data_IF_540965910941
#
_entry.id   IF_540965910941
#
_cell.length_a   1.000
_cell.length_b   1.000
_cell.length_c   1.000
_cell.angle_alpha   90.00
_cell.angle_beta   90.00
_cell.angle_gamma   90.00
#
_symmetry.space_group_name_H-M   'P 1'
#
loop_
_entity.id
_entity.type
_entity.pdbx_description
1 polymer ?
#
# COMPACT_ATOMS: atom_id res chain seq x y z
N UNK A 1 20.97 -3.19 16.92
CA UNK A 1 20.71 -3.40 15.49
C UNK A 1 18.81 -3.52 15.53
N UNK A 2 17.99 -3.06 15.89
CA UNK A 2 16.82 -3.32 16.43
C UNK A 2 16.62 -3.54 14.94
N UNK A 3 16.00 -5.02 15.10
CA UNK A 3 14.75 -5.88 14.21
C UNK A 3 13.65 -5.22 14.01
N UNK A 4 13.15 -4.35 13.00
CA UNK A 4 12.12 -3.55 13.03
C UNK A 4 11.05 -4.90 12.69
N UNK A 5 9.82 -5.03 13.23
CA UNK A 5 8.79 -5.71 13.46
C UNK A 5 8.87 -5.74 11.88
N UNK A 6 8.56 -7.04 10.86
CA UNK A 6 7.71 -7.04 9.74
C UNK A 6 6.54 -6.42 9.40
N UNK A 7 5.59 -5.86 8.91
CA UNK A 7 4.63 -5.39 8.98
C UNK A 7 3.42 -5.62 7.52
N UNK A 8 4.34 -6.15 6.88
CA UNK A 8 3.80 -6.51 5.13
C UNK A 8 3.85 -8.12 5.39
N UNK A 9 3.16 -8.99 4.67
CA UNK A 9 3.60 -10.56 4.22
C UNK A 9 3.66 -10.08 2.67
N UNK A 10 4.29 -10.24 2.44
CA UNK A 10 5.14 -10.17 0.89
C UNK A 10 4.84 -11.45 0.24
N UNK A 11 4.34 -11.67 -0.87
CA UNK A 11 4.45 -12.45 -2.22
C UNK A 11 4.44 -12.35 -3.41
N UNK A 12 5.44 -12.86 -3.87
CA UNK A 12 5.48 -12.70 -5.46
C UNK A 12 4.38 -13.54 -6.14
N UNK A 13 3.18 -13.02 -6.72
CA UNK A 13 2.50 -13.63 -7.70
C UNK A 13 2.41 -13.19 -9.61
N UNK A 14 3.09 -14.36 -9.95
CA UNK A 14 3.62 -14.07 -11.31
C UNK A 14 4.92 -13.36 -11.70
N UNK A 15 4.56 -11.89 -11.95
CA UNK A 15 5.63 -11.13 -12.29
C UNK A 15 5.24 -9.56 -11.29
N UNK A 16 3.94 -9.86 -10.34
CA UNK A 16 3.56 -8.86 -9.41
C UNK A 16 3.78 -8.56 -8.01
N UNK A 17 4.56 -8.14 -7.08
CA UNK A 17 4.71 -7.88 -5.90
C UNK A 17 3.59 -7.73 -4.86
N UNK A 18 2.71 -8.44 -3.87
CA UNK A 18 1.75 -8.26 -3.39
C UNK A 18 2.30 -8.19 -2.07
N UNK A 19 1.88 -6.91 -1.70
CA UNK A 19 2.15 -6.74 -0.41
C UNK A 19 0.95 -6.56 0.81
N UNK A 20 0.39 -7.44 1.80
CA UNK A 20 -1.09 -7.37 2.56
C UNK A 20 -0.57 -6.83 4.06
N UNK A 21 -0.73 -5.85 4.21
CA UNK A 21 -0.63 -5.26 5.92
C UNK A 21 -1.33 -6.01 6.88
N UNK A 22 0.05 -6.41 7.67
CA UNK A 22 -0.42 -7.32 8.92
C UNK A 22 -1.14 -6.23 9.93
N UNK A 23 -1.15 -4.71 9.95
CA UNK A 23 -1.21 -4.11 10.82
C UNK A 23 -3.07 -3.88 10.93
N UNK A 24 -3.63 -3.75 11.52
CA UNK A 24 -5.23 -2.91 11.55
C UNK A 24 -5.41 -1.70 11.97
N UNK A 25 -4.54 -1.12 12.60
CA UNK A 25 -4.55 0.58 12.61
C UNK A 25 -2.92 1.18 12.28
N UNK A 26 -2.85 1.94 11.40
CA UNK A 26 -1.53 2.17 11.25
C UNK A 26 -1.96 4.09 11.34
N UNK A 27 -1.65 4.59 12.83
CA UNK A 27 -2.60 5.59 13.69
C UNK A 27 -1.32 6.06 14.14
N UNK A 28 -0.44 5.73 15.19
CA UNK A 28 1.18 6.13 15.73
C UNK A 28 2.00 6.65 14.57
N UNK A 29 2.94 7.29 14.88
CA UNK A 29 4.22 8.08 13.82
C UNK A 29 5.40 7.10 14.07
N UNK A 30 5.71 6.03 14.89
CA UNK A 30 6.53 5.36 14.97
C UNK A 30 5.97 3.74 14.08
N UNK A 31 4.85 3.83 14.09
CA UNK A 31 4.90 2.15 13.31
C UNK A 31 4.25 3.15 11.48
N UNK A 32 3.45 4.57 11.59
CA UNK A 32 3.75 5.12 9.92
C UNK A 32 5.12 4.88 9.64
N UNK A 33 6.20 5.84 10.28
CA UNK A 33 7.66 5.74 9.52
C UNK A 33 8.24 4.02 9.53
N UNK A 34 7.95 3.06 10.02
CA UNK A 34 8.17 1.75 9.48
C UNK A 34 7.55 1.37 8.48
N UNK A 35 6.51 1.18 8.43
CA UNK A 35 5.54 1.14 7.27
C UNK A 35 5.82 1.74 6.20
N UNK A 36 5.93 3.44 6.33
CA UNK A 36 6.51 4.03 5.25
C UNK A 36 7.74 3.57 4.51
N UNK A 37 8.85 3.36 5.25
CA UNK A 37 10.12 2.61 4.92
C UNK A 37 10.17 1.27 4.43
N UNK A 38 9.15 0.54 4.75
CA UNK A 38 8.99 -0.47 4.20
C UNK A 38 8.51 -0.89 2.70
N UNK A 39 7.29 -0.14 2.48
CA UNK A 39 6.69 0.31 0.97
C UNK A 39 7.78 0.65 0.40
N UNK A 40 8.58 1.96 0.73
CA UNK A 40 9.54 2.60 -0.05
C UNK A 40 10.61 1.32 -0.81
N UNK A 41 11.03 0.96 -0.39
CA UNK A 41 12.22 -0.29 -0.10
C UNK A 41 11.81 -1.03 -1.12
N UNK A 42 10.32 -1.30 -1.20
CA UNK A 42 10.01 -2.40 -2.11
C UNK A 42 10.32 -1.75 -3.73
N UNK A 43 10.05 -0.38 -4.08
CA UNK A 43 10.35 0.17 -5.11
C UNK A 43 12.17 0.51 -5.35
N UNK A 44 12.31 0.23 -4.00
CA UNK A 44 14.33 0.86 -3.87
C UNK A 44 14.89 -0.21 -4.53
N UNK A 45 13.95 -1.32 -3.93
CA UNK A 45 14.51 -2.76 -4.74
C UNK A 45 14.40 -3.25 -5.94
N UNK A 46 13.44 -2.31 -6.78
CA UNK A 46 13.56 -2.79 -8.25
C UNK A 46 12.43 -3.18 -8.61
N UNK A 47 11.03 -3.54 -7.74
CA UNK A 47 9.93 -3.90 -7.62
C UNK A 47 8.65 -2.86 -8.53
N UNK A 48 8.59 -3.00 -9.72
CA UNK A 48 7.84 -2.03 -10.49
C UNK A 48 6.45 -2.23 -10.60
N UNK A 49 5.75 -3.52 -9.84
CA UNK A 49 4.40 -4.11 -10.37
C UNK A 49 4.24 -4.48 -8.68
N UNK A 50 3.14 -3.61 -7.57
CA UNK A 50 3.21 -3.21 -6.84
C UNK A 50 1.61 -3.65 -6.56
N UNK A 51 0.91 -4.39 -5.33
CA UNK A 51 -0.56 -4.04 -4.90
C UNK A 51 -0.40 -4.40 -3.81
N UNK A 52 -0.70 -2.76 -3.17
CA UNK A 52 -0.97 -3.02 -1.67
C UNK A 52 -2.56 -3.54 -1.31
N UNK A 53 -2.14 -4.73 -0.23
CA UNK A 53 -3.43 -5.67 -0.07
C UNK A 53 -4.01 -4.52 1.63
N UNK A 54 -5.34 -4.37 1.63
CA UNK A 54 -5.46 -3.46 3.01
C UNK A 54 -6.26 -5.02 3.83
N UNK A 55 -6.75 -5.70 3.67
CA UNK A 55 -7.81 -6.83 4.18
C UNK A 55 -7.62 -6.57 5.22
N UNK A 56 -6.36 -6.62 6.00
CA UNK A 56 -6.31 -6.46 7.63
C UNK A 56 -6.77 -4.74 8.23
N UNK A 57 -6.76 -3.88 7.29
CA UNK A 57 -6.54 -2.28 7.76
C UNK A 57 -8.09 -1.96 7.99
N UNK A 58 -8.13 -1.63 9.14
CA UNK A 58 -9.37 -0.32 9.83
C UNK A 58 -8.97 0.47 9.80
N UNK A 59 -8.53 1.00 9.69
CA UNK A 59 -7.72 2.75 10.36
C UNK A 59 -6.91 3.23 9.84
N UNK A 60 -6.78 4.20 9.37
CA UNK A 60 -5.30 5.10 8.94
C UNK A 60 -5.67 5.94 9.59
N UNK A 61 -4.17 7.03 9.80
CA UNK A 61 -4.35 8.29 9.85
C UNK A 61 -4.06 9.49 8.33
N UNK A 62 -3.78 10.32 8.68
CA UNK A 62 -3.87 11.51 7.48
C UNK A 62 -2.12 11.60 7.09
N UNK A 63 -1.45 11.12 8.10
CA UNK A 63 0.09 10.73 7.81
C UNK A 63 0.52 9.55 7.19
N UNK A 64 -0.01 8.38 7.54
CA UNK A 64 -0.51 7.16 6.60
C UNK A 64 -0.75 7.35 5.21
N UNK A 65 -2.00 8.22 4.89
CA UNK A 65 -2.46 8.81 3.51
C UNK A 65 -1.15 9.33 2.70
N UNK A 66 -0.51 10.19 3.22
CA UNK A 66 0.72 11.02 3.13
C UNK A 66 1.67 9.86 2.33
N UNK A 67 2.11 8.90 3.13
CA UNK A 67 2.88 8.15 3.09
C UNK A 67 2.78 7.50 2.10
N UNK A 68 1.53 6.56 1.48
CA UNK A 68 0.67 6.40 0.54
C UNK A 68 1.20 7.37 -0.86
N UNK A 69 0.68 8.77 -0.79
CA UNK A 69 1.12 8.97 -1.86
C UNK A 69 2.30 9.37 -2.30
N UNK A 70 3.08 9.10 -1.55
CA UNK A 70 4.60 9.70 -1.83
C UNK A 70 5.06 8.29 -2.48
N UNK A 71 4.62 7.55 -1.97
CA UNK A 71 4.74 5.93 -2.08
C UNK A 71 4.32 5.70 -4.05
N UNK A 72 3.34 6.16 -4.72
CA UNK A 72 2.64 6.19 -5.64
C UNK A 72 3.60 7.36 -6.33
N UNK A 73 4.03 7.87 -5.76
CA UNK A 73 5.04 8.76 -6.85
C UNK A 73 6.25 8.76 -6.80
N UNK A 74 6.41 7.75 -6.07
CA UNK A 74 8.06 6.73 -6.02
C UNK A 74 7.78 5.52 -7.33
N UNK A 75 7.03 4.98 -7.33
CA UNK A 75 6.46 3.90 -8.29
C UNK A 75 6.18 4.74 -9.24
N UNK A 76 5.75 5.81 -9.69
CA UNK A 76 5.20 6.59 -11.24
C UNK A 76 6.57 6.30 -11.71
N UNK A 77 7.71 7.42 -10.39
CA UNK A 77 9.13 8.09 -10.99
C UNK A 77 9.90 6.92 -11.27
N UNK A 78 9.74 5.36 -10.92
CA UNK A 78 10.40 4.49 -11.16
C UNK A 78 9.77 3.48 -12.90
N UNK A 79 8.65 4.52 -13.63
CA UNK A 79 8.16 3.75 -14.49
C UNK A 79 7.25 2.46 -14.48
N UNK A 80 7.02 2.32 -12.95
CA UNK A 80 6.26 1.59 -12.32
C UNK A 80 4.43 1.33 -11.73
N UNK A 81 4.06 0.75 -11.54
CA UNK A 81 2.60 0.80 -11.55
C UNK A 81 2.32 0.43 -10.15
N UNK A 82 1.47 1.24 -9.68
CA UNK A 82 0.89 0.49 -8.27
C UNK A 82 -0.74 0.67 -8.04
N UNK A 83 -1.17 -0.39 -7.51
CA UNK A 83 -2.37 -0.76 -7.36
C UNK A 83 -2.34 -1.16 -5.69
N UNK A 84 -4.12 -0.97 -5.50
CA UNK A 84 -4.63 -1.11 -4.15
C UNK A 84 -5.60 -2.47 -4.19
N UNK A 85 -6.04 -2.91 -2.94
CA UNK A 85 -7.17 -3.58 -3.30
C UNK A 85 -7.88 -4.08 -1.49
N UNK A 86 -8.89 -4.86 -1.62
CA UNK A 86 -9.80 -5.14 -0.31
C UNK A 86 -10.04 -4.05 0.78
N UNK A 87 -9.60 -2.34 0.49
CA UNK A 87 -10.15 -1.39 0.82
C UNK A 87 -11.13 -1.22 1.57
N UNK A 88 -11.44 -1.68 3.11
CA UNK A 88 -13.18 -1.63 3.51
C UNK A 88 -13.69 -0.15 3.07
N UNK A 89 -15.29 -0.61 3.41
CA UNK A 89 -16.21 0.66 2.82
C UNK A 89 -16.04 1.75 3.53
N UNK A 90 -15.82 1.22 4.84
CA UNK A 90 -15.59 3.17 6.02
C UNK A 90 -14.32 3.83 5.71
N UNK A 91 -12.84 2.83 5.27
CA UNK A 91 -11.67 3.21 4.54
C UNK A 91 -12.12 3.94 3.61
N UNK A 92 -12.71 3.32 2.42
CA UNK A 92 -12.94 3.88 1.11
C UNK A 92 -13.73 4.88 0.97
N UNK A 93 -14.59 5.34 1.86
CA UNK A 93 -15.36 6.25 2.33
C UNK A 93 -13.88 7.64 2.08
N UNK A 94 -12.85 7.36 2.97
CA UNK A 94 -12.13 8.74 3.40
C UNK A 94 -11.06 8.46 2.02
N UNK A 95 -11.00 7.97 1.42
CA UNK A 95 -9.90 8.01 0.18
C UNK A 95 -10.97 8.85 -0.87
N UNK A 96 -12.31 8.36 -1.11
CA UNK A 96 -13.84 9.25 -1.82
C UNK A 96 -13.30 10.51 -1.44
N UNK A 97 -13.70 10.75 -0.05
CA UNK A 97 -13.67 11.96 -0.01
C UNK A 97 -12.44 12.98 0.02
N UNK A 98 -11.43 12.31 0.19
CA UNK A 98 -9.89 13.03 -0.07
C UNK A 98 -9.81 12.99 -1.20
N UNK A 99 -10.68 12.48 -2.20
CA UNK A 99 -10.13 12.62 -3.44
C UNK A 99 -9.13 11.30 -4.08
N UNK A 100 -8.75 10.38 -3.13
CA UNK A 100 -7.23 9.97 -3.59
C UNK A 100 -7.96 8.57 -4.03
N UNK A 101 -9.07 8.12 -4.21
CA UNK A 101 -10.05 7.24 -5.24
C UNK A 101 -9.34 7.59 -6.87
N UNK A 102 -9.03 8.86 -7.22
CA UNK A 102 -8.68 9.19 -8.12
C UNK A 102 -7.10 9.46 -8.86
N UNK A 103 -6.09 8.99 -8.02
CA UNK A 103 -5.30 8.81 -7.43
C UNK A 103 -4.72 7.34 -7.72
N UNK A 104 -5.17 6.50 -7.38
CA UNK A 104 -5.03 5.14 -6.91
C UNK A 104 -5.75 4.61 -7.69
N UNK A 105 -5.32 3.64 -8.49
CA UNK A 105 -6.21 2.25 -8.98
C UNK A 105 -6.21 1.40 -8.26
N UNK A 106 -7.68 1.34 -7.25
CA UNK A 106 -8.21 0.43 -6.39
C UNK A 106 -9.55 -0.32 -7.13
N UNK A 107 -8.66 -1.62 -6.69
CA UNK A 107 -9.38 -3.28 -7.05
C UNK A 107 -10.41 -3.78 -6.06
N UNK A 108 -11.00 -4.27 -6.20
CA UNK A 108 -12.69 -4.76 -4.89
C UNK A 108 -11.79 -6.02 -4.09
N UNK A 109 -10.24 -7.04 -4.49
CA UNK A 109 -10.01 -7.79 -3.64
C UNK A 109 -8.09 -7.91 -4.74
N UNK A 110 -7.48 -9.11 -4.30
CA UNK A 110 -6.18 -9.33 -4.94
C UNK A 110 -6.20 -9.91 -6.24
N UNK A 111 -7.47 -10.78 -6.44
CA UNK A 111 -7.53 -11.38 -7.65
C UNK A 111 -8.00 -10.31 -8.79
N UNK A 112 -8.55 -9.32 -8.70
CA UNK A 112 -8.88 -8.54 -9.59
C UNK A 112 -7.83 -6.96 -9.55
N UNK A 113 -7.05 -7.45 -8.39
CA UNK A 113 -5.71 -6.55 -8.31
C UNK A 113 -4.81 -6.81 -9.65
N UNK A 114 -4.25 -8.37 -9.40
CA UNK A 114 -3.77 -8.96 -10.56
C UNK A 114 -3.87 -9.15 -11.48
N UNK A 115 -4.95 -8.66 -11.88
CA UNK A 115 -5.52 -8.24 -13.74
C UNK A 115 -5.65 -7.75 -14.20
N UNK A 116 -4.77 -7.76 -15.61
CA UNK A 116 -4.39 -6.27 -16.79
C UNK A 116 -3.35 -5.39 -16.15
N UNK A 117 -2.40 -5.90 -15.39
CA UNK A 117 -1.15 -5.02 -15.39
C UNK A 117 -0.35 -4.98 -16.44
#
# INVERSE_FOLDING_TARGET
MSSQATRFDIQTVEDCTVACFLDSRILDEATIQVVGDQMYRLVDSGLLKIILDFSNVEHLSSAALGKLINMKKKVDAAGGKLRMCSIRPELKKIFDVTKLSKLFDIKKNQAKALKGF
#
